data_IF_609943338332
#
_entry.id   IF_609943338332
#
_cell.length_a   1.000
_cell.length_b   1.000
_cell.length_c   1.000
_cell.angle_alpha   90.00
_cell.angle_beta   90.00
_cell.angle_gamma   90.00
#
_symmetry.space_group_name_H-M   'P 1'
#
loop_
_entity.id
_entity.type
_entity.pdbx_description
1 polymer ?
#
# COMPACT_ATOMS: atom_id res chain seq x y z
N UNK A 1 -2.34 -2.11 91.09
CA UNK A 1 -1.86 -1.07 91.22
C UNK A 1 -1.85 -0.46 89.91
N UNK A 2 -2.11 1.07 90.07
CA UNK A 2 -1.28 2.22 90.07
C UNK A 2 -1.20 2.32 88.32
N UNK A 3 -0.89 3.41 87.81
CA UNK A 3 -1.86 4.60 87.56
C UNK A 3 -1.69 5.55 85.83
N UNK A 4 -3.31 5.84 85.71
CA UNK A 4 -3.86 7.37 85.59
C UNK A 4 -2.96 7.87 84.07
N UNK A 5 -3.47 8.69 83.81
CA UNK A 5 -5.22 8.86 83.45
C UNK A 5 -5.51 10.07 82.57
N UNK A 6 -6.30 10.34 81.66
CA UNK A 6 -7.17 11.73 81.36
C UNK A 6 -6.96 12.96 81.18
N UNK A 7 -7.50 13.76 80.33
CA UNK A 7 -8.75 13.98 79.47
C UNK A 7 -9.03 15.58 79.34
N UNK A 8 -9.92 15.74 78.67
CA UNK A 8 -10.70 17.25 78.64
C UNK A 8 -10.30 18.54 77.42
N UNK A 9 -10.94 18.95 77.00
CA UNK A 9 -12.31 19.52 76.12
C UNK A 9 -12.19 20.85 76.15
N UNK A 10 -12.73 21.49 75.40
CA UNK A 10 -13.88 22.80 75.08
C UNK A 10 -13.07 24.07 74.91
N UNK A 11 -13.09 25.11 73.70
CA UNK A 11 -14.24 25.24 72.90
C UNK A 11 -14.51 27.12 74.32
N UNK A 12 -13.98 28.22 73.99
CA UNK A 12 -15.14 29.62 73.52
C UNK A 12 -14.23 30.93 73.83
N UNK A 13 -14.14 31.41 72.51
CA UNK A 13 -14.84 33.11 72.37
C UNK A 13 -14.76 34.07 73.50
N UNK A 14 -13.79 35.17 73.62
CA UNK A 14 -14.43 36.65 73.09
C UNK A 14 -13.61 37.80 73.11
N UNK A 15 -13.10 38.72 72.25
CA UNK A 15 -13.68 40.20 72.16
C UNK A 15 -12.10 40.99 73.05
N UNK A 16 -11.69 41.83 72.47
CA UNK A 16 -11.53 43.04 72.62
C UNK A 16 -10.28 43.96 71.76
N UNK A 17 -10.45 44.80 70.67
CA UNK A 17 -10.86 45.87 69.62
C UNK A 17 -9.26 46.72 70.32
N UNK A 18 -8.01 47.33 69.13
CA UNK A 18 -7.97 48.89 68.81
C UNK A 18 -7.82 48.68 67.38
N UNK A 19 -8.30 49.84 66.97
CA UNK A 19 -8.32 50.85 65.68
C UNK A 19 -7.03 51.42 65.74
N UNK A 20 -6.32 51.32 64.64
CA UNK A 20 -5.52 52.30 63.94
C UNK A 20 -4.94 52.09 62.21
N UNK A 21 -4.76 52.90 61.36
CA UNK A 21 -5.09 52.80 59.71
C UNK A 21 -3.36 53.60 59.24
N UNK A 22 -3.28 52.80 58.25
CA UNK A 22 -2.68 53.78 56.75
C UNK A 22 -0.90 53.42 57.14
N UNK A 23 -0.53 52.62 56.01
CA UNK A 23 -0.04 52.98 55.38
C UNK A 23 0.33 52.11 53.62
N UNK A 24 0.05 52.52 52.47
CA UNK A 24 -0.06 51.97 51.05
C UNK A 24 1.67 51.39 50.87
N UNK A 25 1.70 50.15 49.71
CA UNK A 25 2.64 50.25 48.94
C UNK A 25 2.13 49.02 48.06
N UNK A 26 1.14 48.91 47.14
CA UNK A 26 0.53 47.96 45.78
C UNK A 26 2.16 47.46 45.92
N UNK A 27 2.16 46.50 45.61
CA UNK A 27 3.88 45.59 45.27
C UNK A 27 2.76 44.96 43.83
N UNK A 28 2.47 45.49 42.75
CA UNK A 28 1.97 44.70 41.67
C UNK A 28 2.93 43.41 41.37
N UNK A 29 3.32 42.17 41.82
CA UNK A 29 3.91 41.52 40.69
C UNK A 29 2.83 40.95 39.56
N UNK A 30 3.39 41.90 38.61
CA UNK A 30 2.95 41.19 37.60
C UNK A 30 3.67 40.00 36.88
N UNK A 31 2.77 38.82 36.49
CA UNK A 31 2.39 37.25 36.47
C UNK A 31 2.85 37.55 35.33
N UNK A 32 4.00 37.88 34.70
CA UNK A 32 4.73 37.41 32.78
C UNK A 32 4.14 36.20 32.84
N UNK A 33 3.16 35.69 32.72
CA UNK A 33 2.70 34.46 31.33
C UNK A 33 4.01 34.08 30.50
N UNK A 34 4.87 33.61 30.59
CA UNK A 34 5.87 33.37 29.63
C UNK A 34 4.86 32.68 28.79
N UNK A 35 4.05 33.61 27.41
CA UNK A 35 3.42 32.28 26.25
C UNK A 35 5.15 31.73 25.85
N UNK A 36 5.37 30.76 26.20
CA UNK A 36 6.30 29.84 25.25
C UNK A 36 4.94 29.96 24.19
N UNK A 37 6.31 30.27 22.33
CA UNK A 37 5.46 30.24 21.59
C UNK A 37 5.37 28.82 21.19
N UNK A 38 4.21 28.16 21.23
CA UNK A 38 4.12 26.92 20.32
C UNK A 38 5.20 26.99 18.86
N UNK A 39 6.08 26.55 18.58
CA UNK A 39 6.83 26.64 17.31
C UNK A 39 5.16 26.10 16.57
N UNK A 40 4.62 26.71 16.05
CA UNK A 40 4.14 26.18 14.68
C UNK A 40 4.84 25.55 13.64
N UNK A 41 5.32 24.03 13.89
CA UNK A 41 6.36 23.38 13.09
C UNK A 41 5.35 23.13 11.99
N UNK A 42 5.75 23.94 10.82
CA UNK A 42 5.17 23.83 9.57
C UNK A 42 5.18 22.71 8.56
N UNK A 43 3.74 21.73 9.57
CA UNK A 43 3.73 20.29 8.79
C UNK A 43 3.40 20.29 7.71
N UNK A 44 3.81 20.69 7.10
CA UNK A 44 3.93 21.42 5.36
C UNK A 44 5.07 20.77 4.95
N UNK A 45 5.93 20.77 5.66
CA UNK A 45 7.38 20.61 5.45
C UNK A 45 7.62 19.16 5.86
N UNK A 46 7.18 19.04 6.38
CA UNK A 46 7.49 17.29 7.17
C UNK A 46 6.34 16.52 8.10
N UNK A 47 6.13 15.34 7.01
CA UNK A 47 5.06 14.74 8.09
C UNK A 47 5.19 13.22 8.26
N UNK A 48 4.43 12.27 9.32
CA UNK A 48 4.63 11.37 9.18
C UNK A 48 3.44 9.91 8.41
N UNK A 49 4.16 9.27 7.70
CA UNK A 49 3.78 8.60 6.92
C UNK A 49 4.07 7.07 8.27
N UNK A 50 2.66 5.76 7.87
CA UNK A 50 2.70 5.18 8.49
C UNK A 50 2.58 4.21 7.62
N UNK A 51 2.92 2.85 7.36
CA UNK A 51 2.95 1.88 6.56
C UNK A 51 3.61 0.24 6.72
N UNK A 52 3.59 -0.18 5.82
CA UNK A 52 3.43 -2.02 6.19
C UNK A 52 4.77 -1.99 5.88
N UNK A 53 5.55 -3.09 6.90
CA UNK A 53 6.96 -3.21 6.98
C UNK A 53 7.57 -4.21 5.74
N UNK A 54 6.70 -4.47 4.76
CA UNK A 54 7.65 -4.91 3.31
C UNK A 54 7.88 -3.88 2.53
N UNK A 55 7.46 -3.16 2.76
CA UNK A 55 7.54 -1.33 1.91
C UNK A 55 8.51 -0.65 2.34
N UNK A 56 8.99 -0.69 3.99
CA UNK A 56 10.33 -0.47 4.56
C UNK A 56 11.35 -1.22 4.46
N UNK A 57 11.25 -2.45 4.31
CA UNK A 57 11.96 -3.88 4.31
C UNK A 57 12.70 -3.96 3.17
N UNK A 58 11.87 -3.67 1.90
CA UNK A 58 12.09 -3.36 0.98
C UNK A 58 13.11 -1.94 0.41
N UNK A 59 13.41 -1.32 1.21
CA UNK A 59 14.25 -0.50 1.15
C UNK A 59 13.72 0.78 0.42
N UNK A 60 12.20 1.06 -0.38
CA UNK A 60 11.50 2.08 -1.04
C UNK A 60 11.40 3.04 -0.15
N UNK A 61 11.04 3.16 0.84
CA UNK A 61 10.94 4.32 1.11
C UNK A 61 12.33 5.36 1.44
N UNK A 62 12.95 4.59 1.82
CA UNK A 62 14.63 5.30 2.03
C UNK A 62 15.37 5.96 0.62
N UNK A 63 14.32 4.96 -0.43
CA UNK A 63 14.83 5.28 -1.83
C UNK A 63 14.42 6.74 -2.41
N UNK A 64 13.11 6.98 -2.07
CA UNK A 64 11.89 7.90 -2.82
C UNK A 64 12.22 9.13 -1.35
N UNK A 65 12.74 9.06 -0.91
CA UNK A 65 12.93 10.07 0.29
C UNK A 65 13.62 11.31 -0.71
N UNK A 66 14.69 10.98 -1.11
CA UNK A 66 15.87 12.37 -1.66
C UNK A 66 15.28 13.14 -2.25
N UNK A 67 14.17 12.10 -3.43
CA UNK A 67 13.51 12.44 -4.53
C UNK A 67 12.45 13.61 -4.27
N UNK A 68 11.71 13.17 -3.46
CA UNK A 68 10.58 13.75 -2.97
C UNK A 68 10.83 15.12 -2.11
N UNK A 69 12.13 15.02 -1.64
CA UNK A 69 12.54 16.38 -0.73
C UNK A 69 13.03 17.37 -2.07
N UNK A 70 14.18 16.83 -2.72
CA UNK A 70 14.22 17.67 -3.97
C UNK A 70 12.88 18.29 -4.89
N UNK A 71 12.06 17.36 -5.17
CA UNK A 71 10.84 17.49 -6.21
C UNK A 71 9.58 18.57 -5.06
N UNK A 72 9.86 18.62 -3.84
CA UNK A 72 8.92 19.22 -3.29
C UNK A 72 9.22 20.38 -1.93
N UNK A 73 10.43 20.26 -2.05
CA UNK A 73 10.88 21.02 -0.75
C UNK A 73 10.66 20.74 0.50
N UNK A 74 9.96 19.28 0.70
CA UNK A 74 9.55 18.73 1.58
C UNK A 74 9.59 17.02 2.22
N UNK A 75 10.31 16.69 3.20
CA UNK A 75 10.35 15.18 3.83
C UNK A 75 9.08 14.64 4.59
N UNK A 76 10.00 13.57 5.09
CA UNK A 76 8.70 12.39 5.76
C UNK A 76 9.57 11.88 6.78
N UNK A 77 8.63 11.21 8.17
CA UNK A 77 9.38 9.94 8.16
C UNK A 77 8.86 8.78 8.30
N UNK A 78 9.16 7.90 8.10
CA UNK A 78 7.98 6.63 7.79
C UNK A 78 7.76 5.68 8.95
N UNK A 79 6.72 5.46 9.50
CA UNK A 79 6.92 4.54 10.56
C UNK A 79 6.08 3.52 9.91
N UNK A 80 7.33 2.53 9.98
CA UNK A 80 7.50 0.99 9.76
C UNK A 80 6.18 0.04 11.14
N UNK A 81 4.89 -0.62 10.24
CA UNK A 81 4.29 -1.30 11.23
C UNK A 81 3.64 -2.88 10.45
N UNK A 82 2.86 -3.63 11.07
CA UNK A 82 2.48 -4.51 10.32
C UNK A 82 1.02 -3.92 9.81
N UNK A 83 0.25 -4.54 8.81
CA UNK A 83 -1.02 -3.55 8.06
C UNK A 83 -2.37 -3.17 9.14
N UNK A 84 -2.78 -4.34 10.14
CA UNK A 84 -3.36 -3.77 11.26
C UNK A 84 -2.81 -2.95 12.35
N UNK A 85 -1.45 -2.66 12.80
CA UNK A 85 -0.99 -1.70 13.09
C UNK A 85 -0.75 -1.16 12.89
N UNK A 86 -0.68 -0.92 11.69
CA UNK A 86 -0.37 0.78 10.95
C UNK A 86 -1.89 1.13 10.33
N UNK A 87 -2.95 0.83 10.72
CA UNK A 87 -4.39 0.92 10.39
C UNK A 87 -4.34 1.63 12.04
N UNK A 88 -4.42 0.96 12.98
CA UNK A 88 -4.80 1.42 14.62
C UNK A 88 -3.45 2.46 14.82
N UNK A 89 -2.93 2.65 14.02
CA UNK A 89 -1.79 3.90 14.17
C UNK A 89 -2.47 5.22 13.24
N UNK A 90 -2.58 4.80 12.59
CA UNK A 90 -3.49 5.89 11.58
C UNK A 90 -4.42 6.37 12.17
N UNK A 91 -5.77 5.14 12.73
CA UNK A 91 -6.97 5.45 13.35
C UNK A 91 -6.72 7.02 14.90
N UNK A 92 -5.82 6.20 15.25
CA UNK A 92 -5.23 6.96 16.65
C UNK A 92 -4.44 8.47 15.90
N UNK A 93 -4.38 9.18 14.66
CA UNK A 93 -3.95 10.02 14.58
C UNK A 93 -2.42 10.34 14.71
N UNK A 94 -1.70 9.28 14.81
CA UNK A 94 -0.19 9.63 14.93
C UNK A 94 0.47 9.34 13.53
N UNK A 95 -0.07 9.46 12.57
CA UNK A 95 0.25 9.88 11.56
C UNK A 95 -0.33 10.33 10.69
N UNK A 96 -0.22 11.10 9.24
CA UNK A 96 -1.00 11.67 8.08
C UNK A 96 -1.35 11.07 7.18
N UNK A 97 -0.80 9.98 6.48
CA UNK A 97 -0.71 9.29 5.63
C UNK A 97 -0.47 7.63 6.20
N UNK A 98 -1.51 6.80 5.33
CA UNK A 98 -1.71 5.73 5.30
C UNK A 98 -0.86 5.01 4.34
N UNK A 99 -0.30 3.97 4.19
CA UNK A 99 0.36 3.08 2.44
C UNK A 99 0.50 1.71 2.99
N UNK A 100 -0.70 1.33 2.75
CA UNK A 100 -1.18 -0.20 2.93
C UNK A 100 -1.80 -0.69 1.84
N UNK A 101 -1.33 -2.53 2.08
CA UNK A 101 -2.01 -3.77 0.90
C UNK A 101 -3.23 -4.26 1.48
N UNK A 102 -4.06 -4.61 2.35
CA UNK A 102 -4.94 -5.17 2.59
C UNK A 102 -6.24 -4.29 2.31
N UNK A 103 -6.96 -5.17 1.46
CA UNK A 103 -8.28 -4.46 0.75
C UNK A 103 -9.33 -4.36 1.51
N UNK A 104 -9.35 -5.31 2.38
CA UNK A 104 -10.95 -5.69 3.71
C UNK A 104 -10.42 -5.19 4.41
N UNK A 105 -9.18 -4.37 4.78
CA UNK A 105 -9.42 -3.86 5.95
C UNK A 105 -9.10 -2.24 5.50
N UNK A 106 -8.82 -1.96 4.33
CA UNK A 106 -8.68 -0.90 3.76
C UNK A 106 -9.98 -0.26 3.77
N UNK A 107 -11.04 -1.13 2.95
CA UNK A 107 -12.44 -0.75 3.12
C UNK A 107 -13.08 -0.16 4.28
N UNK A 108 -13.06 -0.96 5.52
CA UNK A 108 -13.73 -0.93 6.76
C UNK A 108 -13.03 0.42 6.88
N UNK A 109 -11.32 0.64 6.91
CA UNK A 109 -11.26 2.04 7.32
C UNK A 109 -11.63 3.21 6.80
N UNK A 110 -11.80 3.21 5.48
CA UNK A 110 -12.48 4.61 4.88
C UNK A 110 -14.13 4.15 5.10
N UNK A 111 -14.78 3.06 5.38
CA UNK A 111 -16.09 3.20 5.68
C UNK A 111 -16.58 3.89 7.06
N UNK A 112 -15.22 3.57 7.77
CA UNK A 112 -15.78 4.34 9.75
C UNK A 112 -15.13 5.85 9.46
N UNK A 113 -14.50 6.06 8.35
CA UNK A 113 -14.75 7.77 7.57
C UNK A 113 -13.01 8.26 7.94
N UNK A 114 -12.46 7.12 8.25
CA UNK A 114 -10.65 7.73 8.57
C UNK A 114 -9.78 8.18 7.79
N UNK A 115 -10.55 7.45 6.63
CA UNK A 115 -9.59 8.45 5.14
C UNK A 115 -10.66 9.94 4.94
N UNK A 116 -9.26 10.78 4.27
CA UNK A 116 -10.24 12.08 3.86
C UNK A 116 -10.87 11.88 2.61
N UNK A 117 -10.10 10.80 1.87
CA UNK A 117 -11.13 10.81 0.84
C UNK A 117 -12.33 9.39 0.51
N UNK A 118 -12.95 9.19 -0.66
CA UNK A 118 -13.67 8.30 -0.87
C UNK A 118 -13.10 7.27 -0.81
N UNK A 119 -11.80 6.63 -1.55
CA UNK A 119 -11.17 5.76 -1.45
C UNK A 119 -10.08 5.92 -1.69
N UNK A 120 -9.07 4.89 -1.29
CA UNK A 120 -7.79 4.73 -1.68
C UNK A 120 -6.54 5.22 -2.40
N UNK A 121 -6.12 6.23 -2.91
CA UNK A 121 -5.37 6.41 -4.60
C UNK A 121 -4.70 4.98 -4.39
N UNK A 122 -4.79 4.18 -5.83
CA UNK A 122 -3.72 3.26 -5.88
C UNK A 122 -2.58 4.20 -6.30
N UNK A 123 -1.10 3.60 -6.18
CA UNK A 123 0.42 3.69 -5.84
C UNK A 123 1.13 3.38 -7.00
N UNK A 124 1.07 1.70 -6.89
CA UNK A 124 2.13 1.12 -7.31
C UNK A 124 1.45 -0.73 -6.74
N UNK A 125 2.06 -1.24 -7.17
CA UNK A 125 1.99 -2.92 -7.10
C UNK A 125 2.82 -3.78 -7.09
N UNK A 126 2.95 -4.45 -6.26
CA UNK A 126 4.20 -5.50 -6.01
C UNK A 126 3.57 -6.84 -6.34
N UNK A 127 4.47 -7.78 -5.95
CA UNK A 127 4.35 -9.41 -6.43
C UNK A 127 4.54 -9.90 -5.38
N UNK A 128 4.21 -11.01 -5.14
CA UNK A 128 4.41 -12.19 -3.81
C UNK A 128 5.34 -13.12 -5.03
N UNK A 129 6.23 -13.97 -4.36
CA UNK A 129 7.20 -14.83 -4.56
C UNK A 129 7.26 -16.02 -3.39
N UNK A 130 7.35 -16.71 -4.08
CA UNK A 130 8.15 -18.43 -3.29
C UNK A 130 9.60 -18.15 -3.65
N UNK A 131 10.60 -17.68 -2.46
CA UNK A 131 11.59 -18.19 -2.89
C UNK A 131 12.35 -19.34 -1.76
N UNK A 132 13.50 -20.09 -2.05
CA UNK A 132 14.30 -20.81 -2.02
C UNK A 132 15.47 -21.13 -1.90
N UNK A 133 16.05 -22.41 -1.62
CA UNK A 133 17.60 -22.69 -1.81
C UNK A 133 17.85 -22.76 -3.14
N UNK A 134 19.02 -22.62 -3.37
CA UNK A 134 19.11 -22.27 -5.09
C UNK A 134 19.21 -24.03 -5.56
N UNK A 135 19.38 -25.16 -4.74
CA UNK A 135 18.83 -26.61 -4.60
C UNK A 135 17.73 -27.44 -5.32
N UNK A 136 16.24 -26.25 -4.89
CA UNK A 136 15.52 -26.37 -4.65
C UNK A 136 14.90 -27.75 -4.59
N UNK A 137 15.41 -28.40 -3.25
CA UNK A 137 15.02 -30.13 -2.80
C UNK A 137 13.25 -30.34 -2.88
N UNK A 138 12.33 -29.22 -3.15
CA UNK A 138 11.48 -29.89 -3.73
C UNK A 138 10.66 -29.45 -4.75
N UNK A 139 11.86 -29.01 -5.69
CA UNK A 139 11.50 -29.04 -7.51
C UNK A 139 10.66 -28.09 -8.19
N UNK A 140 10.48 -27.22 -6.90
CA UNK A 140 9.22 -26.49 -7.69
C UNK A 140 9.56 -25.37 -8.45
N UNK A 141 10.80 -25.20 -9.09
CA UNK A 141 11.28 -24.36 -10.21
C UNK A 141 10.66 -25.11 -11.51
N UNK A 142 11.07 -26.28 -11.38
CA UNK A 142 10.06 -26.96 -12.45
C UNK A 142 8.26 -26.18 -13.28
N UNK A 143 7.79 -26.14 -12.47
CA UNK A 143 6.54 -25.06 -12.66
C UNK A 143 6.64 -23.98 -11.60
N UNK A 144 7.33 -22.55 -12.20
CA UNK A 144 7.26 -21.84 -11.97
C UNK A 144 6.49 -20.64 -11.58
N UNK A 145 5.61 -21.46 -12.52
CA UNK A 145 4.15 -20.59 -12.63
C UNK A 145 2.93 -21.21 -12.05
N UNK A 146 2.91 -22.41 -10.80
CA UNK A 146 1.97 -22.58 -10.34
C UNK A 146 2.43 -22.59 -9.24
N UNK A 147 1.91 -21.36 -8.40
CA UNK A 147 2.30 -21.21 -6.68
C UNK A 147 1.47 -22.15 -5.78
N UNK A 148 0.34 -22.56 -6.46
CA UNK A 148 -0.37 -23.31 -5.30
C UNK A 148 0.48 -24.98 -5.81
N UNK A 149 0.94 -25.59 -6.82
CA UNK A 149 1.12 -26.56 -6.74
C UNK A 149 2.93 -26.21 -6.14
N UNK A 150 3.55 -25.89 -5.98
CA UNK A 150 4.50 -25.24 -5.08
C UNK A 150 4.65 -25.66 -4.12
N UNK A 151 3.56 -24.72 -3.09
CA UNK A 151 3.14 -25.08 -2.12
C UNK A 151 2.95 -26.74 -1.65
N UNK A 152 1.95 -27.48 -2.56
CA UNK A 152 1.87 -28.76 -2.70
C UNK A 152 3.53 -29.49 -2.17
N UNK A 153 3.85 -29.36 -3.52
CA UNK A 153 5.43 -29.80 -3.45
C UNK A 153 6.36 -29.34 -2.20
N UNK A 154 6.35 -28.19 -1.75
CA UNK A 154 7.21 -27.97 -0.57
C UNK A 154 6.68 -28.95 0.79
N UNK A 155 5.33 -28.80 0.98
CA UNK A 155 4.82 -29.46 1.96
C UNK A 155 4.96 -31.32 1.47
N UNK A 156 4.95 -31.33 0.68
CA UNK A 156 5.57 -33.34 0.69
C UNK A 156 7.26 -33.12 0.29
N UNK A 157 7.86 -32.30 0.04
CA UNK A 157 9.72 -32.29 0.83
C UNK A 157 9.69 -32.10 2.35
N UNK A 158 8.52 -31.15 3.07
CA UNK A 158 9.19 -30.74 4.38
C UNK A 158 8.18 -32.61 4.72
N UNK A 159 7.42 -33.21 4.57
CA UNK A 159 6.80 -34.33 4.73
C UNK A 159 8.17 -35.39 4.76
N UNK A 160 8.54 -35.64 3.94
CA UNK A 160 9.79 -36.29 3.41
C UNK A 160 10.98 -35.73 4.46
N UNK A 161 11.02 -34.87 4.99
CA UNK A 161 12.07 -34.13 5.84
C UNK A 161 13.06 -33.59 4.70
N UNK A 162 13.07 -32.98 3.89
CA UNK A 162 14.05 -32.71 3.01
C UNK A 162 14.21 -30.83 2.47
N UNK A 163 12.92 -30.71 3.06
CA UNK A 163 13.01 -29.26 3.03
C UNK A 163 11.83 -28.71 4.13
N UNK A 164 12.01 -27.61 4.85
CA UNK A 164 11.21 -26.33 5.87
C UNK A 164 10.18 -25.33 4.72
N UNK A 165 9.51 -24.71 5.57
CA UNK A 165 8.68 -23.25 5.37
C UNK A 165 8.51 -22.59 6.25
N UNK A 166 8.97 -21.72 6.21
CA UNK A 166 9.25 -20.14 7.07
C UNK A 166 7.87 -19.50 6.87
N UNK A 167 7.21 -18.99 7.93
CA UNK A 167 5.96 -18.20 7.62
C UNK A 167 6.46 -16.94 8.88
N UNK A 168 6.01 -15.90 8.15
CA UNK A 168 5.73 -14.71 9.28
C UNK A 168 4.48 -14.93 10.18
N UNK A 169 3.50 -15.16 9.86
CA UNK A 169 2.16 -16.01 10.69
C UNK A 169 1.48 -14.66 11.54
N UNK A 170 0.55 -15.37 11.72
CA UNK A 170 -0.47 -14.69 12.32
C UNK A 170 -0.79 -12.75 12.22
N UNK A 171 -0.61 -12.38 11.03
CA UNK A 171 -0.66 -10.79 11.00
C UNK A 171 -1.30 -10.91 9.56
N UNK A 172 -1.99 -9.25 9.16
CA UNK A 172 -2.53 -8.93 8.26
C UNK A 172 -1.42 -8.55 7.05
N UNK A 173 -1.52 -8.99 5.74
CA UNK A 173 -0.64 -9.05 4.22
C UNK A 173 -0.39 -9.88 4.29
N UNK A 174 1.23 -10.07 3.83
CA UNK A 174 1.85 -11.33 3.29
C UNK A 174 1.25 -12.69 4.07
N UNK A 175 1.05 -13.10 5.79
CA UNK A 175 0.75 -13.85 5.49
C UNK A 175 -0.82 -14.48 5.68
N UNK A 176 -1.42 -13.13 5.06
CA UNK A 176 -3.53 -13.41 4.98
C UNK A 176 -2.88 -13.94 3.37
N UNK A 177 -2.45 -13.27 2.37
CA UNK A 177 -2.32 -13.99 1.45
C UNK A 177 -1.35 -15.50 1.21
N UNK A 178 -0.43 -15.80 1.93
CA UNK A 178 -0.03 -16.97 2.26
C UNK A 178 -1.14 -18.27 2.52
N UNK A 179 -2.18 -17.64 3.40
CA UNK A 179 -2.84 -18.27 3.77
C UNK A 179 -3.88 -18.80 2.68
N UNK A 180 -4.47 -17.89 2.38
CA UNK A 180 -5.37 -18.07 1.43
C UNK A 180 -4.57 -18.87 0.19
N UNK A 181 -3.45 -18.82 -0.63
CA UNK A 181 -2.73 -20.07 -1.31
C UNK A 181 -2.55 -21.27 -0.66
N UNK A 182 -2.64 -21.64 1.04
CA UNK A 182 -2.54 -23.06 1.40
C UNK A 182 -4.40 -23.28 1.17
N UNK A 183 -5.03 -22.49 1.32
CA UNK A 183 -6.49 -22.98 1.72
C UNK A 183 -6.61 -23.56 0.10
N UNK A 184 -5.94 -23.18 -1.21
CA UNK A 184 -6.05 -23.57 -2.34
C UNK A 184 -5.73 -25.05 -2.59
N UNK A 185 -4.39 -25.39 -1.79
CA UNK A 185 -3.46 -26.41 -1.70
C UNK A 185 -4.06 -27.81 -1.18
N UNK A 186 -4.34 -28.97 -1.86
CA UNK A 186 -4.53 -30.22 -1.52
C UNK A 186 -3.44 -30.58 0.09
N UNK A 187 -4.03 -31.08 0.64
CA UNK A 187 -3.27 -31.33 2.23
C UNK A 187 -3.35 -29.90 3.02
N UNK A 188 -2.27 -29.59 3.35
CA UNK A 188 -1.88 -28.59 4.27
C UNK A 188 -2.74 -27.39 4.07
N UNK A 189 -4.08 -27.09 5.03
CA UNK A 189 -5.02 -25.73 4.79
C UNK A 189 -4.79 -24.75 5.68
N UNK A 190 -4.57 -23.62 5.52
CA UNK A 190 -4.05 -22.34 6.61
C UNK A 190 -5.88 -22.05 7.31
N UNK A 191 -6.09 -21.67 8.19
CA UNK A 191 -7.16 -20.95 8.64
C UNK A 191 -6.84 -19.30 7.86
N UNK A 192 -8.06 -18.68 7.64
CA UNK A 192 -7.49 -16.87 7.24
C UNK A 192 -8.54 -16.43 8.16
N UNK A 193 -7.38 -15.45 8.96
CA UNK A 193 -8.73 -14.72 9.79
C UNK A 193 -9.13 -13.88 8.73
N UNK A 194 -10.01 -12.94 9.64
CA UNK A 194 -11.08 -12.29 8.73
C UNK A 194 -11.02 -11.16 9.44
N UNK A 195 -10.50 -10.82 11.00
CA UNK A 195 -9.66 -9.93 11.62
C UNK A 195 -8.34 -9.16 11.15
N UNK A 196 -7.60 -9.82 10.49
CA UNK A 196 -6.27 -9.85 9.75
C UNK A 196 -6.52 -9.42 8.13
N UNK A 197 -7.88 -9.42 7.46
CA UNK A 197 -7.91 -8.78 6.42
C UNK A 197 -8.36 -9.83 5.07
N UNK A 198 -8.67 -11.11 6.21
CA UNK A 198 -9.04 -12.30 4.83
C UNK A 198 -10.68 -12.37 4.62
N UNK A 199 -10.98 -11.56 4.68
CA UNK A 199 -12.85 -11.00 4.22
C UNK A 199 -13.74 -11.38 2.98
N UNK A 200 -13.15 -12.47 2.51
CA UNK A 200 -14.34 -13.22 1.08
C UNK A 200 -13.96 -14.52 1.27
N UNK A 201 -14.72 -15.23 0.47
CA UNK A 201 -15.51 -16.92 1.06
C UNK A 201 -14.08 -18.04 0.98
N UNK A 202 -15.19 -18.93 1.93
CA UNK A 202 -14.30 -19.55 2.82
C UNK A 202 -13.39 -20.37 2.13
N UNK A 203 -12.32 -21.07 3.18
CA UNK A 203 -11.89 -22.25 2.98
C UNK A 203 -13.25 -23.32 3.66
N UNK A 204 -13.86 -24.39 2.78
CA UNK A 204 -14.70 -25.45 3.04
C UNK A 204 -13.66 -26.80 3.45
N UNK A 205 -12.64 -26.95 3.77
CA UNK A 205 -12.11 -27.93 4.45
C UNK A 205 -11.47 -28.12 5.65
N UNK A 206 -11.59 -29.27 6.39
CA UNK A 206 -11.05 -29.47 7.65
C UNK A 206 -9.52 -30.18 7.20
N UNK A 207 -8.36 -29.21 7.28
CA UNK A 207 -7.09 -29.38 7.20
C UNK A 207 -6.73 -28.41 8.21
N UNK A 208 -4.73 -29.11 8.49
CA UNK A 208 -4.61 -27.53 9.26
C UNK A 208 -3.58 -26.68 8.67
N UNK A 209 -3.57 -26.06 9.00
CA UNK A 209 -2.32 -25.08 9.65
C UNK A 209 -3.48 -23.78 11.01
N UNK A 210 -2.99 -23.64 12.09
CA UNK A 210 -3.50 -23.03 13.39
C UNK A 210 -2.61 -22.83 14.20
N UNK A 211 -2.40 -22.05 14.96
CA UNK A 211 -3.42 -20.88 16.01
C UNK A 211 -3.26 -19.83 15.40
N UNK A 212 -4.63 -18.82 15.00
CA UNK A 212 -4.89 -17.99 16.16
C UNK A 212 -6.35 -18.06 16.42
N UNK A 213 -6.55 -19.63 17.49
CA UNK A 213 -7.59 -19.58 18.15
C UNK A 213 -8.34 -20.84 19.06
N UNK A 214 -7.56 -21.85 18.21
CA UNK A 214 -8.73 -23.42 18.79
C UNK A 214 -7.95 -24.33 18.04
N UNK A 215 -6.32 -24.75 18.73
CA UNK A 215 -6.11 -26.01 19.21
C UNK A 215 -5.44 -27.00 17.94
N UNK A 216 -4.73 -26.82 17.23
CA UNK A 216 -3.90 -27.78 16.13
C UNK A 216 -2.49 -27.60 16.05
N UNK A 217 -1.83 -28.64 16.29
CA UNK A 217 -0.44 -28.29 16.06
C UNK A 217 0.01 -28.42 14.31
N UNK A 218 0.54 -26.98 14.12
CA UNK A 218 1.33 -27.34 12.83
C UNK A 218 2.49 -28.31 12.70
N UNK A 219 2.49 -29.15 10.96
CA UNK A 219 3.18 -29.57 10.88
C UNK A 219 4.99 -29.26 11.27
N UNK A 220 5.77 -30.08 11.78
CA UNK A 220 6.76 -30.11 12.26
C UNK A 220 7.90 -29.18 11.04
N UNK A 221 7.93 -29.12 9.75
CA UNK A 221 8.58 -28.81 9.06
C UNK A 221 7.81 -27.31 8.77
N UNK A 222 6.55 -26.83 9.22
CA UNK A 222 6.41 -25.43 9.10
C UNK A 222 6.39 -24.64 10.47
N UNK A 223 7.71 -23.58 9.81
CA UNK A 223 8.06 -22.33 11.01
C UNK A 223 6.87 -21.45 11.24
N UNK A 224 7.19 -21.04 12.04
CA UNK A 224 5.90 -19.15 12.55
C UNK A 224 7.31 -18.67 13.04
N UNK A 225 7.55 -17.25 12.27
CA UNK A 225 9.02 -16.36 13.46
C UNK A 225 7.73 -15.31 13.96
N UNK A 226 6.97 -14.93 13.41
CA UNK A 226 6.30 -14.05 13.90
C UNK A 226 6.84 -12.47 14.05
N UNK A 227 7.92 -12.59 12.85
CA UNK A 227 8.75 -11.57 12.49
C UNK A 227 7.93 -10.29 11.51
N UNK A 228 8.97 -9.05 11.28
CA UNK A 228 8.69 -8.13 9.97
C UNK A 228 9.53 -9.17 8.89
N UNK A 229 9.30 -8.90 7.84
CA UNK A 229 8.95 -8.96 6.44
C UNK A 229 11.11 -9.89 6.49
N UNK A 230 11.50 -8.20 6.94
CA UNK A 230 13.20 -8.72 6.16
C UNK A 230 13.96 -9.89 7.10
N UNK A 231 13.55 -9.77 8.68
CA UNK A 231 14.31 -10.52 9.33
C UNK A 231 13.26 -11.98 9.06
N UNK A 232 12.10 -11.99 8.90
CA UNK A 232 11.74 -13.89 7.86
C UNK A 232 12.53 -14.36 7.17
N UNK A 233 13.06 -12.96 5.86
CA UNK A 233 13.90 -14.03 5.08
C UNK A 233 14.83 -13.92 5.68
N UNK A 234 15.65 -13.35 6.29
CA UNK A 234 16.76 -13.92 6.54
C UNK A 234 17.03 -14.93 7.85
N UNK A 235 15.77 -15.25 8.33
CA UNK A 235 15.78 -16.19 9.38
C UNK A 235 15.44 -17.92 8.29
N UNK A 236 14.86 -17.63 6.83
CA UNK A 236 14.46 -18.73 6.05
C UNK A 236 15.84 -18.82 5.48
N UNK A 237 16.33 -17.93 5.26
CA UNK A 237 18.13 -17.71 4.46
C UNK A 237 19.22 -18.62 5.27
N UNK A 238 18.99 -18.37 6.88
CA UNK A 238 19.85 -19.08 7.61
C UNK A 238 19.24 -20.61 7.86
N UNK A 239 18.13 -21.10 7.68
CA UNK A 239 17.17 -22.09 7.84
C UNK A 239 17.74 -23.28 9.20
N UNK A 240 17.70 -22.52 10.48
CA UNK A 240 17.92 -22.96 11.38
C UNK A 240 16.70 -24.03 11.99
N UNK A 241 16.64 -24.84 11.84
CA UNK A 241 15.29 -25.50 12.46
C UNK A 241 15.68 -27.26 12.29
N UNK A 242 16.90 -27.54 12.29
CA UNK A 242 16.99 -29.22 12.62
C UNK A 242 16.70 -29.99 12.34
N UNK A 243 16.14 -29.58 10.74
CA UNK A 243 15.77 -30.81 9.86
C UNK A 243 15.95 -31.00 8.58
N UNK A 244 16.89 -29.76 8.26
CA UNK A 244 17.41 -29.29 6.91
C UNK A 244 18.06 -28.35 7.14
N UNK A 245 19.11 -27.79 5.96
CA UNK A 245 19.80 -26.35 5.70
C UNK A 245 18.53 -25.73 5.07
N UNK A 246 17.59 -26.30 4.18
CA UNK A 246 16.95 -25.75 3.05
C UNK A 246 15.29 -25.52 3.55
N UNK A 247 15.39 -24.29 3.44
CA UNK A 247 14.07 -23.58 3.79
C UNK A 247 13.74 -22.81 2.68
N UNK A 248 11.93 -22.87 2.30
CA UNK A 248 11.38 -22.02 1.47
C UNK A 248 10.59 -20.86 2.07
N UNK A 249 10.48 -19.72 1.92
CA UNK A 249 9.60 -18.42 2.22
C UNK A 249 9.09 -18.04 1.08
N UNK A 250 7.38 -17.58 1.51
CA UNK A 250 6.81 -16.50 0.71
C UNK A 250 6.42 -15.64 1.49
N UNK A 251 6.83 -14.60 -0.03
CA UNK A 251 7.18 -12.98 0.92
C UNK A 251 7.37 -11.96 -0.64
N UNK A 252 7.31 -10.51 -0.44
CA UNK A 252 7.07 -10.07 -1.65
C UNK A 252 8.56 -9.86 -2.00
N UNK A 253 8.23 -9.59 -3.58
CA UNK A 253 10.19 -9.13 -4.28
C UNK A 253 10.68 -8.62 -4.21
N UNK A 254 9.76 -7.17 -3.46
CA UNK A 254 10.86 -5.95 -3.08
C UNK A 254 11.84 -6.55 -2.14
N UNK A 255 11.15 -6.54 -0.45
CA UNK A 255 12.11 -6.85 0.16
C UNK A 255 12.92 -7.74 0.10
N UNK A 256 12.52 -8.78 -0.93
CA UNK A 256 13.80 -9.86 -1.14
C UNK A 256 14.84 -9.32 -2.15
N UNK A 257 14.16 -9.23 -3.29
CA UNK A 257 15.15 -8.34 -3.97
C UNK A 257 16.68 -7.30 -3.56
N UNK A 258 15.56 -6.25 -2.65
CA UNK A 258 16.74 -5.55 -1.93
C UNK A 258 17.55 -6.09 -0.18
N UNK A 259 17.33 -7.53 0.01
CA UNK A 259 18.09 -8.30 0.81
C UNK A 259 18.94 -8.47 0.14
N UNK A 260 18.68 -9.36 -0.97
CA UNK A 260 19.60 -9.96 -2.19
C UNK A 260 20.72 -8.85 -2.71
N UNK A 261 20.01 -7.88 -2.94
CA UNK A 261 21.35 -6.56 -3.25
C UNK A 261 21.89 -6.27 -2.10
N UNK A 262 22.19 -6.01 -0.94
CA UNK A 262 22.57 -6.11 0.19
C UNK A 262 23.65 -7.10 1.01
N UNK A 263 23.44 -8.18 0.14
CA UNK A 263 23.90 -9.55 0.69
C UNK A 263 23.28 -10.45 1.35
N UNK A 264 22.48 -10.06 1.87
CA UNK A 264 21.33 -11.25 2.78
C UNK A 264 20.87 -12.08 2.99
N UNK A 265 20.68 -12.35 1.50
CA UNK A 265 19.80 -13.55 1.52
C UNK A 265 20.38 -14.26 0.05
N UNK A 266 22.21 -14.11 -0.28
CA UNK A 266 22.63 -14.47 -1.80
C UNK A 266 22.25 -16.50 -1.47
N UNK A 267 21.66 -16.73 -0.27
CA UNK A 267 22.10 -18.77 -0.93
C UNK A 267 20.52 -18.87 -1.26
N UNK A 268 19.61 -17.92 -1.17
CA UNK A 268 18.46 -18.03 -1.71
C UNK A 268 17.77 -17.66 -2.68
N UNK A 269 17.00 -18.19 -3.88
CA UNK A 269 16.71 -17.44 -5.29
C UNK A 269 14.77 -17.35 -4.91
N UNK A 270 14.50 -16.81 -6.31
CA UNK A 270 12.66 -16.76 -6.55
C UNK A 270 12.85 -18.29 -7.37
N UNK A 271 12.36 -18.80 -7.10
CA UNK A 271 11.69 -20.04 -7.44
C UNK A 271 10.50 -19.91 -8.13
N UNK A 272 9.34 -19.19 -7.32
CA UNK A 272 7.56 -19.06 -8.07
C UNK A 272 7.80 -17.68 -8.16
N UNK A 273 7.39 -17.26 -9.60
CA UNK A 273 6.68 -15.86 -9.29
C UNK A 273 5.48 -15.96 -10.74
N UNK A 274 4.61 -14.58 -11.02
CA UNK A 274 3.93 -14.64 -12.03
C UNK A 274 2.51 -15.59 -12.31
N UNK A 275 2.15 -15.96 -11.06
CA UNK A 275 1.27 -17.30 -11.29
C UNK A 275 0.53 -17.36 -12.73
N UNK A 276 0.18 -18.53 -13.59
CA UNK A 276 -0.58 -18.34 -14.95
C UNK A 276 -1.74 -18.17 -14.76
N UNK A 277 -2.22 -17.81 -15.76
CA UNK A 277 -4.15 -17.06 -15.58
C UNK A 277 -4.66 -18.86 -15.54
N UNK A 278 -4.63 -19.74 -15.54
CA UNK A 278 -4.98 -21.47 -16.35
C UNK A 278 -4.41 -22.41 -14.38
N UNK A 279 -3.50 -21.46 -13.63
CA UNK A 279 -3.39 -21.90 -12.09
C UNK A 279 -3.92 -21.72 -11.27
N UNK A 280 -4.52 -22.21 -10.19
CA UNK A 280 -5.26 -22.55 -9.40
C UNK A 280 -4.74 -20.83 -8.43
N UNK A 281 -5.63 -20.03 -7.94
CA UNK A 281 -5.62 -18.51 -7.77
C UNK A 281 -5.64 -17.16 -8.67
N UNK A 282 -5.38 -18.11 -10.09
CA UNK A 282 -5.78 -17.05 -11.51
C UNK A 282 -4.48 -16.29 -11.47
N UNK A 283 -3.93 -15.83 -12.41
CA UNK A 283 -2.69 -14.52 -12.85
C UNK A 283 -2.97 -13.64 -11.39
N UNK A 284 -4.03 -13.31 -10.76
CA UNK A 284 -3.40 -12.32 -9.74
C UNK A 284 -3.41 -12.41 -7.82
N UNK A 285 -3.07 -14.15 -8.13
CA UNK A 285 -2.80 -14.98 -7.11
C UNK A 285 -1.40 -14.11 -6.02
N UNK A 286 -0.61 -13.56 -7.03
CA UNK A 286 0.67 -13.38 -6.56
C UNK A 286 0.68 -11.81 -6.11
N UNK A 287 -0.51 -11.28 -6.97
CA UNK A 287 0.04 -9.71 -6.93
C UNK A 287 -0.10 -9.20 -5.73
N UNK A 288 0.51 -8.20 -5.42
CA UNK A 288 0.04 -7.31 -3.91
C UNK A 288 -0.20 -5.60 -4.77
N UNK A 289 -0.93 -5.33 -4.06
CA UNK A 289 -1.46 -4.34 -4.29
C UNK A 289 -1.40 -2.74 -3.76
N UNK A 290 -1.08 -1.77 -3.82
CA UNK A 290 -0.71 -0.50 -2.64
C UNK A 290 -1.73 0.61 -2.87
N UNK A 291 -1.88 0.81 -1.75
CA UNK A 291 -3.27 2.20 -1.88
C UNK A 291 -3.10 2.94 -0.39
N UNK A 292 -2.82 4.49 -0.82
CA UNK A 292 -2.89 5.33 -0.03
C UNK A 292 -3.61 5.94 0.31
N UNK A 293 -3.86 6.60 1.62
CA UNK A 293 -4.51 7.31 2.07
C UNK A 293 -3.83 8.40 3.40
N UNK A 294 -4.98 9.74 2.69
CA UNK A 294 -4.58 11.16 3.43
C UNK A 294 -5.91 10.78 4.75
N UNK A 295 -5.33 10.73 6.13
CA UNK A 295 -5.99 10.55 7.07
C UNK A 295 -7.00 11.83 7.73
N UNK A 296 -8.13 11.29 7.50
CA UNK A 296 -9.19 12.19 8.30
C UNK A 296 -8.96 13.21 9.72
N UNK A 297 -8.26 14.29 9.75
CA UNK A 297 -8.31 14.56 10.83
C UNK A 297 -9.87 14.91 11.72
N UNK A 298 -10.74 15.03 11.18
CA UNK A 298 -11.69 15.47 12.25
C UNK A 298 -12.32 14.12 12.94
N UNK A 299 -11.88 12.80 12.41
CA UNK A 299 -11.99 11.41 13.05
C UNK A 299 -10.71 11.24 14.10
N UNK A 300 -10.01 11.77 14.23
CA UNK A 300 -9.11 11.66 14.88
C UNK A 300 -9.38 12.02 16.34
N UNK A 301 -8.25 11.55 17.53
CA UNK A 301 -8.26 11.95 18.80
C UNK A 301 -7.65 13.31 18.97
N UNK A 302 -8.37 14.79 19.28
CA UNK A 302 -8.32 16.37 19.81
C UNK A 302 -6.96 16.23 20.41
N UNK A 303 -6.02 17.09 19.72
CA UNK A 303 -4.57 17.16 20.25
C UNK A 303 -3.62 16.63 19.48
N UNK A 304 -3.86 15.62 18.36
CA UNK A 304 -3.35 15.20 17.27
C UNK A 304 -2.46 15.74 15.89
N UNK A 305 -2.08 15.95 15.46
CA UNK A 305 -1.58 16.59 14.41
C UNK A 305 -1.43 15.92 13.31
N UNK A 306 -2.76 15.81 12.63
CA UNK A 306 -2.88 15.08 11.32
C UNK A 306 -2.53 16.53 10.35
N UNK A 307 -1.62 16.63 9.26
CA UNK A 307 -1.37 17.33 8.29
C UNK A 307 -1.81 17.19 6.74
N UNK A 308 -3.48 17.61 6.70
CA UNK A 308 -3.94 17.67 5.78
C UNK A 308 -3.33 17.94 4.31
N UNK A 309 -2.41 19.36 4.72
CA UNK A 309 -1.68 19.88 3.22
C UNK A 309 -0.43 19.30 3.25
N UNK A 310 0.18 18.26 3.90
CA UNK A 310 1.59 17.64 3.87
C UNK A 310 0.58 16.34 3.36
N UNK A 311 -0.13 15.52 3.64
CA UNK A 311 -0.05 14.57 3.17
C UNK A 311 -0.65 14.74 1.74
N UNK A 312 -1.59 15.60 1.70
CA UNK A 312 -2.26 15.47 -0.13
C UNK A 312 -1.04 15.89 -0.95
N UNK A 313 0.22 17.19 -0.35
CA UNK A 313 1.06 16.95 -0.84
C UNK A 313 1.96 15.84 -1.26
N UNK A 314 2.41 14.78 -0.29
CA UNK A 314 3.29 13.71 -0.98
C UNK A 314 2.08 12.65 -1.76
N UNK A 315 0.87 12.75 -1.23
CA UNK A 315 0.50 11.82 -2.37
C UNK A 315 0.06 11.93 -3.25
N UNK A 316 0.07 13.51 -3.55
CA UNK A 316 0.05 14.01 -5.33
C UNK A 316 1.38 13.93 -5.62
N UNK A 317 2.24 13.75 -5.22
CA UNK A 317 3.66 13.85 -5.86
C UNK A 317 3.89 12.31 -6.08
N UNK A 318 3.71 11.78 -5.10
CA UNK A 318 3.67 9.84 -5.02
C UNK A 318 3.01 8.97 -6.25
N UNK A 319 1.70 9.76 -7.06
CA UNK A 319 0.99 9.48 -7.73
C UNK A 319 0.85 10.29 -8.97
N UNK A 320 1.50 11.00 -8.87
CA UNK A 320 2.08 11.73 -10.39
C UNK A 320 2.94 11.38 -11.29
N UNK A 321 3.56 11.91 -12.53
CA UNK A 321 4.17 10.93 -13.42
C UNK A 321 5.74 11.24 -12.93
N UNK A 322 6.24 12.00 -11.95
CA UNK A 322 7.40 11.97 -11.56
C UNK A 322 7.91 11.30 -10.35
N UNK A 323 6.87 10.75 -9.37
CA UNK A 323 6.74 9.92 -8.14
C UNK A 323 6.68 8.30 -8.68
N UNK A 324 5.73 8.48 -9.90
CA UNK A 324 5.33 7.17 -10.14
C UNK A 324 6.94 6.28 -11.28
N UNK A 325 7.75 7.75 -11.83
CA UNK A 325 8.62 6.92 -12.11
C UNK A 325 9.97 7.11 -11.68
N UNK A 326 10.01 7.71 -10.15
CA UNK A 326 10.82 7.47 -9.00
C UNK A 326 10.71 6.00 -8.85
N UNK A 327 9.07 5.50 -8.45
CA UNK A 327 9.37 4.03 -7.96
C UNK A 327 9.99 2.78 -9.01
N UNK A 328 9.23 3.12 -10.39
CA UNK A 328 9.56 2.40 -11.40
C UNK A 328 11.18 2.10 -11.70
N UNK A 329 11.95 3.38 -11.33
CA UNK A 329 13.14 3.53 -11.10
C UNK A 329 13.95 2.64 -10.05
N UNK A 330 13.17 2.36 -8.86
CA UNK A 330 13.63 2.08 -7.82
C UNK A 330 14.34 0.27 -8.66
N UNK A 331 15.40 -0.23 -8.23
CA UNK A 331 15.94 -1.63 -8.69
C UNK A 331 15.73 -2.04 -9.68
N UNK A 332 15.97 -1.05 -10.92
CA UNK A 332 15.52 -0.93 -12.20
C UNK A 332 15.65 -2.27 -13.28
N UNK A 333 16.72 -3.08 -13.05
CA UNK A 333 16.80 -4.16 -13.76
C UNK A 333 15.82 -5.10 -14.18
N UNK A 334 15.35 -5.43 -12.82
CA UNK A 334 13.62 -6.03 -12.17
C UNK A 334 12.88 -5.38 -11.18
N UNK A 335 12.01 -4.40 -11.82
CA UNK A 335 12.25 -3.49 -10.67
C UNK A 335 10.80 -4.49 -9.93
N UNK A 336 10.64 -4.31 -8.23
CA UNK A 336 9.60 -4.92 -7.50
C UNK A 336 8.18 -4.00 -7.86
N UNK A 337 8.47 -3.11 -7.71
CA UNK A 337 7.35 -1.54 -7.79
C UNK A 337 6.55 -1.15 -8.74
N UNK A 338 5.54 -1.91 -9.36
CA UNK A 338 5.12 -1.44 -10.91
C UNK A 338 4.24 -0.44 -10.62
N UNK A 339 4.16 0.69 -11.15
CA UNK A 339 3.36 2.10 -11.28
C UNK A 339 1.91 1.89 -11.62
N UNK A 340 1.00 2.25 -10.35
CA UNK A 340 -0.45 2.00 -10.53
C UNK A 340 -1.10 2.72 -10.76
N UNK A 341 -0.47 3.82 -10.53
CA UNK A 341 -1.62 5.52 -9.89
C UNK A 341 -2.52 5.79 -11.14
N UNK A 342 -1.95 5.60 -12.58
CA UNK A 342 -2.83 5.67 -13.59
C UNK A 342 -3.34 4.40 -14.60
N UNK A 343 -4.54 5.00 -15.05
CA UNK A 343 -4.66 3.41 -15.92
C UNK A 343 -3.76 3.65 -17.31
N UNK A 344 -3.66 2.16 -17.64
CA UNK A 344 -3.21 2.30 -19.36
C UNK A 344 -3.70 2.59 -20.38
N UNK A 345 -3.48 3.68 -21.03
CA UNK A 345 -4.35 3.88 -22.38
C UNK A 345 -3.74 3.86 -23.33
N UNK A 346 -4.02 2.41 -24.25
CA UNK A 346 -3.40 2.12 -25.36
C UNK A 346 -4.16 2.62 -26.57
N UNK A 347 -3.52 3.25 -27.81
CA UNK A 347 -3.73 2.96 -29.17
C UNK A 347 -2.86 2.30 -29.77
N UNK A 348 -3.84 2.17 -30.35
CA UNK A 348 -3.73 1.11 -31.70
C UNK A 348 -2.75 1.67 -32.79
N UNK A 349 -2.36 0.97 -34.27
CA UNK A 349 -1.76 1.62 -35.24
C UNK A 349 -2.40 2.71 -35.41
N UNK A 350 -1.88 4.05 -35.70
CA UNK A 350 -2.74 5.32 -36.83
C UNK A 350 -2.04 5.64 -37.76
N UNK A 351 -2.61 5.89 -38.51
CA UNK A 351 -1.89 6.59 -40.36
C UNK A 351 -1.80 7.67 -39.61
N UNK A 352 -0.39 8.36 -39.84
CA UNK A 352 0.38 9.09 -39.79
C UNK A 352 0.57 10.30 -40.99
N UNK A 353 0.13 9.80 -42.08
CA UNK A 353 -0.24 10.67 -43.10
C UNK A 353 -1.60 10.71 -43.79
N UNK A 354 -2.30 11.58 -44.20
CA UNK A 354 -3.73 12.01 -44.75
C UNK A 354 -3.87 12.83 -45.57
N UNK A 355 -4.84 12.60 -47.04
CA UNK A 355 -5.40 13.62 -47.33
C UNK A 355 -6.39 14.27 -46.42
N UNK A 356 -6.73 15.94 -46.86
CA UNK A 356 -7.28 16.68 -46.10
C UNK A 356 -8.63 16.12 -46.28
N UNK A 357 -9.25 15.80 -44.90
CA UNK A 357 -11.07 15.21 -45.23
C UNK A 357 -11.04 14.15 -44.61
N UNK A 358 -9.70 13.21 -44.67
CA UNK A 358 -9.64 11.71 -44.95
C UNK A 358 -9.79 11.25 -42.94
N UNK A 359 -10.83 10.62 -43.04
CA UNK A 359 -11.03 9.98 -41.53
C UNK A 359 -10.45 9.47 -40.85
N UNK A 360 -9.79 9.91 -39.89
CA UNK A 360 -8.80 8.85 -38.90
C UNK A 360 -9.53 8.10 -37.53
N UNK A 361 -9.23 6.90 -37.55
CA UNK A 361 -9.65 6.23 -36.46
C UNK A 361 -8.85 5.84 -35.29
N UNK A 362 -9.27 5.89 -34.17
CA UNK A 362 -8.31 6.08 -33.10
C UNK A 362 -8.59 5.05 -32.40
N UNK A 363 -8.29 4.04 -31.92
CA UNK A 363 -9.24 2.59 -31.46
C UNK A 363 -7.66 2.24 -30.76
N UNK A 364 -8.46 2.07 -29.04
CA UNK A 364 -7.88 1.09 -28.32
C UNK A 364 -8.18 0.74 -27.06
N UNK A 365 -7.68 0.53 -26.19
CA UNK A 365 -7.81 0.05 -24.67
C UNK A 365 -7.60 0.89 -23.54
N UNK A 366 -8.36 1.24 -22.29
CA UNK A 366 -8.38 1.68 -21.10
C UNK A 366 -8.22 0.15 -19.68
N UNK A 367 -7.05 0.30 -19.81
CA UNK A 367 -6.79 -0.92 -18.80
C UNK A 367 -6.39 -0.47 -17.22
N UNK A 368 -6.79 -1.40 -16.02
CA UNK A 368 -6.38 -0.89 -14.87
C UNK A 368 -5.08 -1.59 -15.17
N UNK A 369 -4.09 -1.02 -14.29
CA UNK A 369 -2.27 -1.32 -14.46
C UNK A 369 -1.99 -2.56 -13.88
N UNK A 370 -3.29 -2.50 -12.51
CA UNK A 370 -3.08 -3.69 -11.69
C UNK A 370 -3.43 -5.27 -12.21
N UNK A 371 -2.98 -6.04 -12.51
CA UNK A 371 -3.49 -7.94 -13.12
C UNK A 371 -4.59 -7.94 -12.59
N UNK A 372 -5.49 -8.58 -12.91
CA UNK A 372 -6.55 -9.02 -12.38
C UNK A 372 -7.76 -7.86 -12.00
N UNK A 373 -6.98 -7.01 -12.09
CA UNK A 373 -8.57 -5.90 -11.57
C UNK A 373 -9.46 -5.56 -12.89
N UNK A 374 -11.03 -5.37 -12.38
CA UNK A 374 -11.77 -5.17 -13.35
C UNK A 374 -11.45 -4.23 -14.29
N UNK A 375 -11.70 -4.99 -15.52
CA UNK A 375 -12.02 -3.86 -16.73
C UNK A 375 -12.55 -2.22 -16.49
N UNK A 376 -11.91 -1.24 -16.95
CA UNK A 376 -12.51 0.17 -16.96
C UNK A 376 -13.36 0.51 -18.09
N UNK A 377 -14.45 -0.18 -17.73
CA UNK A 377 -15.69 0.07 -18.76
C UNK A 377 -16.44 1.42 -18.04
N UNK A 378 -17.02 2.09 -19.31
CA UNK A 378 -17.29 3.07 -19.30
C UNK A 378 -17.26 4.28 -19.06
N UNK A 379 -15.72 4.49 -19.06
CA UNK A 379 -14.76 5.80 -18.69
C UNK A 379 -14.68 6.83 -19.97
N UNK A 380 -15.38 7.87 -19.49
CA UNK A 380 -14.98 9.08 -20.67
C UNK A 380 -13.56 8.87 -21.19
N UNK A 381 -13.01 9.06 -22.36
CA UNK A 381 -11.97 8.66 -23.35
C UNK A 381 -12.18 10.39 -23.95
N UNK A 382 -11.13 10.82 -23.96
CA UNK A 382 -10.76 12.10 -24.98
C UNK A 382 -9.77 12.08 -25.74
N UNK A 383 -9.88 12.20 -26.92
CA UNK A 383 -9.07 12.74 -28.20
C UNK A 383 -8.32 13.76 -28.00
N UNK A 384 -7.40 14.07 -27.78
CA UNK A 384 -6.70 15.78 -27.77
C UNK A 384 -6.06 16.09 -28.96
N UNK A 385 -5.97 17.28 -29.33
CA UNK A 385 -5.36 17.44 -30.95
C UNK A 385 -4.41 18.51 -29.85
N UNK A 386 -2.67 18.36 -30.22
CA UNK A 386 -1.83 19.31 -29.75
C UNK A 386 -1.10 20.09 -31.26
N UNK A 387 -0.99 21.40 -30.96
CA UNK A 387 -0.78 22.03 -31.65
C UNK A 387 -0.15 22.96 -31.10
N UNK A 388 1.53 23.73 -31.91
CA UNK A 388 2.43 24.39 -31.45
C UNK A 388 3.41 23.56 -30.38
N UNK A 389 4.45 24.10 -30.53
CA UNK A 389 5.81 23.53 -29.47
C UNK A 389 5.63 24.46 -28.27
N UNK A 390 6.68 24.10 -27.59
CA UNK A 390 6.54 24.53 -26.10
C UNK A 390 5.85 25.50 -26.02
N UNK A 391 6.33 26.93 -25.33
CA UNK A 391 5.15 27.93 -25.01
C UNK A 391 4.21 28.35 -25.38
N UNK A 392 4.05 27.99 -26.63
CA UNK A 392 2.72 28.20 -27.83
C UNK A 392 1.94 26.64 -27.99
N UNK A 393 2.26 25.65 -26.96
CA UNK A 393 1.55 24.62 -27.15
C UNK A 393 0.15 25.04 -26.58
N UNK A 394 -0.97 24.74 -28.22
CA UNK A 394 -2.26 24.79 -27.42
C UNK A 394 -2.66 23.26 -27.44
N UNK A 395 -3.62 22.75 -26.81
CA UNK A 395 -4.40 21.63 -26.31
C UNK A 395 -5.73 21.81 -26.80
N UNK A 396 -6.35 20.79 -27.92
CA UNK A 396 -8.23 20.91 -27.67
C UNK A 396 -8.57 19.56 -27.65
N UNK A 397 -10.01 19.47 -26.72
CA UNK A 397 -10.94 17.96 -27.13
C UNK A 397 -11.34 18.37 -28.08
N UNK A 398 -11.07 17.29 -29.41
CA UNK A 398 -11.63 17.22 -30.77
C UNK A 398 -12.69 16.36 -30.46
N UNK A 399 -12.68 15.36 -29.74
CA UNK A 399 -13.86 14.14 -29.33
C UNK A 399 -13.73 13.71 -28.35
N UNK A 400 -14.81 12.61 -27.92
CA UNK A 400 -14.99 11.96 -26.76
C UNK A 400 -15.81 10.67 -27.16
N UNK A 401 -15.38 9.59 -26.35
CA UNK A 401 -16.13 8.47 -26.33
C UNK A 401 -16.08 8.06 -24.73
N UNK A 402 -16.91 6.70 -24.63
CA UNK A 402 -16.76 6.23 -23.56
C UNK A 402 -16.30 4.30 -23.91
N UNK A 403 -15.22 4.27 -22.94
CA UNK A 403 -15.24 2.53 -23.32
C UNK A 403 -16.53 1.76 -23.03
N UNK A 404 -16.64 0.45 -24.00
CA UNK A 404 -16.93 -0.55 -23.98
C UNK A 404 -16.97 -1.25 -22.73
N UNK A 405 -17.60 -2.07 -22.19
CA UNK A 405 -18.03 -2.84 -20.88
C UNK A 405 -16.07 -3.66 -21.10
N UNK A 406 -15.62 -3.71 -21.66
CA UNK A 406 -14.08 -4.73 -21.62
C UNK A 406 -12.81 -3.55 -21.96
N UNK A 407 -13.65 -2.12 -21.88
CA UNK A 407 -12.49 -1.27 -22.05
C UNK A 407 -11.85 -0.90 -23.29
N UNK A 408 -12.71 -1.20 -24.45
CA UNK A 408 -12.04 -1.03 -25.24
C UNK A 408 -12.77 0.87 -25.63
N UNK A 409 -12.27 1.34 -26.60
CA UNK A 409 -12.78 2.44 -26.97
C UNK A 409 -12.28 2.49 -28.50
N UNK A 410 -13.35 3.77 -28.92
CA UNK A 410 -12.83 4.06 -31.03
C UNK A 410 -13.29 5.09 -30.96
N UNK A 411 -12.72 6.23 -31.55
CA UNK A 411 -13.01 7.62 -31.72
C UNK A 411 -12.55 7.58 -33.21
N UNK A 412 -13.40 8.08 -33.83
CA UNK A 412 -13.51 8.56 -35.19
C UNK A 412 -13.37 10.17 -35.66
N UNK A 413 -12.10 10.82 -36.74
CA UNK A 413 -12.05 12.00 -36.08
C UNK A 413 -11.63 12.61 -37.59
N UNK A 414 -12.09 13.70 -37.89
CA UNK A 414 -11.14 13.62 -39.67
C UNK A 414 -9.72 15.21 -38.96
N UNK A 415 -8.98 15.03 -39.09
CA UNK A 415 -7.98 16.38 -39.06
C UNK A 415 -7.43 17.32 -40.42
N UNK A 416 -8.05 18.60 -39.98
CA UNK A 416 -8.04 20.04 -40.39
C UNK A 416 -6.77 19.85 -40.70
N UNK A 417 -5.60 19.47 -39.96
CA UNK A 417 -4.10 20.21 -40.32
C UNK A 417 -3.20 19.22 -39.38
N UNK A 418 -2.16 19.09 -40.20
CA UNK A 418 -1.13 18.73 -39.30
C UNK A 418 -1.26 19.25 -37.89
N UNK A 419 -1.16 17.99 -36.71
CA UNK A 419 -1.13 18.13 -35.34
C UNK A 419 -0.69 16.84 -35.02
N UNK A 420 -0.06 16.81 -33.58
CA UNK A 420 0.07 15.80 -32.39
C UNK A 420 -1.22 14.99 -31.94
N UNK A 421 -1.56 13.87 -31.60
CA UNK A 421 -2.96 13.63 -30.86
C UNK A 421 -2.23 12.83 -30.04
N UNK A 422 -3.57 12.68 -28.97
CA UNK A 422 -3.00 11.61 -27.44
C UNK A 422 -4.61 11.15 -27.34
N UNK A 423 -4.64 10.29 -26.11
CA UNK A 423 -5.80 9.74 -26.10
C UNK A 423 -5.38 10.15 -24.38
N UNK A 424 -6.48 10.69 -23.74
CA UNK A 424 -6.51 10.99 -22.27
C UNK A 424 -7.94 10.62 -21.76
N UNK A 425 -7.57 9.93 -19.92
CA UNK A 425 -8.64 9.58 -19.81
C UNK A 425 -8.41 10.58 -17.98
N UNK A 426 -9.48 10.88 -17.20
CA UNK A 426 -9.33 11.77 -16.44
C UNK A 426 -9.16 11.08 -14.87
N UNK A 427 -9.40 11.36 -13.99
CA UNK A 427 -8.83 10.84 -12.58
C UNK A 427 -10.44 10.26 -12.64
N UNK A 428 -10.51 9.05 -12.01
CA UNK A 428 -11.75 8.59 -12.02
C UNK A 428 -11.81 7.52 -10.51
N UNK A 429 -12.94 7.24 -10.31
CA UNK A 429 -13.23 6.44 -9.31
C UNK A 429 -13.27 4.60 -10.03
N UNK A 430 -12.74 3.76 -9.35
CA UNK A 430 -13.19 2.27 -9.72
C UNK A 430 -13.95 1.48 -8.33
N UNK A 431 -14.63 0.47 -8.61
CA UNK A 431 -14.58 -0.56 -7.64
C UNK A 431 -13.75 -1.48 -8.29
N UNK A 432 -13.34 -2.23 -7.35
CA UNK A 432 -12.37 -2.98 -6.93
C UNK A 432 -12.37 -5.01 -7.06
N UNK A 433 -13.65 -4.87 -6.09
CA UNK A 433 -13.85 -5.89 -5.51
C UNK A 433 -15.00 -5.26 -4.84
N UNK A 434 -16.25 -5.51 -5.20
CA UNK A 434 -17.51 -5.46 -4.62
C UNK A 434 -17.84 -6.60 -4.06
N UNK A 435 -17.58 -8.05 -3.73
CA UNK A 435 -17.91 -8.73 -3.11
C UNK A 435 -17.58 -8.87 -1.44
N UNK A 436 -16.78 -7.89 -1.30
CA UNK A 436 -16.38 -7.21 -0.05
C UNK A 436 -17.49 -6.60 0.27
N UNK A 437 -17.47 -6.39 1.94
CA UNK A 437 -18.52 -5.61 2.67
C UNK A 437 -17.72 -4.65 3.90
N UNK A 438 -17.75 -3.67 3.32
CA UNK A 438 -18.04 -2.34 2.62
C UNK A 438 -17.15 -3.04 1.51
N UNK A 439 -18.08 -2.48 0.30
CA UNK A 439 -16.95 -2.39 -0.97
C UNK A 439 -16.10 -2.18 -0.93
N UNK A 440 -14.56 -2.73 -1.90
CA UNK A 440 -13.62 -2.30 -2.04
C UNK A 440 -13.30 -1.22 -3.35
N UNK A 441 -12.65 -0.23 -3.10
CA UNK A 441 -12.46 0.71 -4.73
C UNK A 441 -11.11 1.38 -4.45
N UNK A 442 -11.29 2.18 -5.47
CA UNK A 442 -9.78 3.00 -5.02
C UNK A 442 -10.06 4.15 -6.55
N UNK A 443 -8.96 5.02 -6.36
CA UNK A 443 -8.77 6.60 -6.98
C UNK A 443 -8.00 6.20 -7.85
N UNK A 444 -8.22 6.86 -9.35
CA UNK A 444 -7.31 6.78 -10.19
C UNK A 444 -6.58 8.25 -10.76
N UNK A 445 -5.50 8.11 -10.89
CA UNK A 445 -4.91 9.52 -11.86
C UNK A 445 -5.60 9.31 -13.12
N UNK A 446 -5.20 10.54 -13.39
CA UNK A 446 -5.38 11.09 -15.44
C UNK A 446 -4.26 9.57 -15.85
N UNK A 447 -4.92 8.87 -16.99
CA UNK A 447 -3.61 8.47 -17.84
C UNK A 447 -4.22 8.74 -19.38
N UNK A 448 -2.97 8.43 -20.25
CA UNK A 448 -2.87 9.16 -21.06
C UNK A 448 -2.15 8.18 -22.16
N UNK A 449 -2.44 8.06 -23.47
CA UNK A 449 -1.45 7.45 -24.41
C UNK A 449 -0.18 7.86 -25.00
N UNK A 450 0.63 7.15 -25.68
CA UNK A 450 1.33 7.67 -26.81
C UNK A 450 0.80 8.62 -27.30
N UNK A 451 1.68 9.70 -27.79
CA UNK A 451 1.60 10.78 -28.83
C UNK A 451 1.92 10.48 -30.15
N UNK A 452 0.73 10.35 -31.21
CA UNK A 452 0.43 9.76 -32.33
C UNK A 452 0.82 11.41 -33.61
N UNK A 453 1.88 11.65 -33.87
CA UNK A 453 1.72 12.50 -35.23
C UNK A 453 1.20 12.21 -36.31
N UNK A 454 0.34 13.46 -36.72
CA UNK A 454 -0.28 13.37 -37.93
C UNK A 454 -0.07 14.73 -39.20
N UNK A 455 0.01 13.93 -40.38
CA UNK A 455 0.48 14.98 -41.35
C UNK A 455 -0.79 14.92 -42.30
N UNK A 456 -1.27 15.84 -42.70
CA UNK A 456 -2.55 15.94 -43.57
C UNK A 456 -1.88 16.96 -44.89
N UNK A 457 -1.66 15.99 -45.60
CA UNK A 457 -1.24 16.62 -47.08
C UNK A 457 -2.80 17.39 -47.58
N UNK A 458 -2.32 18.47 -48.22
CA UNK A 458 -3.55 19.42 -48.77
C UNK A 458 -4.30 18.25 -49.98
#
# INVERSE_FOLDING_TARGET
MSRHCDRIRRVNLRTRRAVAALSASAVALGTAAATVPAANADYSKSITIVGTSDVYDSGLMQYLQPIYEKDTGATYNYVSKGTGDAIAYAEAGTASVLLVHAASLENQFVAQGYSLEKFGRSVFWGDYVLAGPTSDPAGVAADSHDIVGALEKVAAAGNAGTADFVSRGNTAGTPVQEHQLWALANGTKCDISATNGGGQVPSTGSGTCNASGTGGSLPAWYHKTGLTQGPNITNASACNYGRGQDCYVFTDRGTFQYLQSTGQAQNMKILVRDNAAASRGNQAALVNAFHAYAINGSKVPAGNAVSRAGALKFLNWLTSSAGQKAVEGYLSTDSPFIPAASPEVSVGQVRTQVHRGAKLRFAGRVTNAIPGYPTLAKVNVKLIQVTGYGKHKKQKVVARKHTTRYGFYAISYKPKKTARYYVRVGPHTRVENRSLSPIFGDLLQAGTSQVMPVKVKR
#
